data_IF_363271244851
#
_entry.id   IF_363271244851
#
_cell.length_a   1.000
_cell.length_b   1.000
_cell.length_c   1.000
_cell.angle_alpha   90.00
_cell.angle_beta   90.00
_cell.angle_gamma   90.00
#
_symmetry.space_group_name_H-M   'P 1'
#
loop_
_entity.id
_entity.type
_entity.pdbx_description
1 polymer ?
#
# COMPACT_ATOMS: atom_id res chain seq x y z
N UNK A 1 -14.39 -4.06 -11.69
CA UNK A 1 -14.25 -5.23 -10.40
C UNK A 1 -13.43 -5.33 -9.53
N UNK A 2 -12.88 -5.85 -8.66
CA UNK A 2 -11.68 -5.76 -8.03
C UNK A 2 -10.80 -6.94 -8.50
N UNK A 3 -9.20 -6.64 -8.92
CA UNK A 3 -8.50 -7.94 -9.47
C UNK A 3 -6.96 -7.72 -8.95
N UNK A 4 -7.20 -9.30 -8.47
CA UNK A 4 -6.12 -9.89 -7.69
C UNK A 4 -5.20 -9.83 -9.11
N UNK A 5 -3.82 -9.37 -8.79
CA UNK A 5 -2.35 -9.53 -9.45
C UNK A 5 -1.97 -10.85 -9.10
N UNK A 6 -1.39 -11.60 -10.50
CA UNK A 6 -1.04 -12.95 -10.57
C UNK A 6 0.68 -12.73 -11.30
N UNK A 7 1.45 -13.70 -11.11
CA UNK A 7 3.08 -13.31 -11.85
C UNK A 7 2.62 -13.20 -13.00
N UNK A 8 1.57 -13.41 -13.64
CA UNK A 8 1.06 -12.98 -14.79
C UNK A 8 1.37 -11.59 -15.52
N UNK A 9 0.71 -10.96 -14.20
CA UNK A 9 0.50 -9.21 -14.48
C UNK A 9 2.08 -8.29 -13.81
N UNK A 10 3.10 -9.11 -13.76
CA UNK A 10 3.84 -8.81 -12.95
C UNK A 10 5.12 -7.56 -13.97
N UNK A 11 4.77 -8.03 -14.80
CA UNK A 11 4.85 -6.63 -16.45
C UNK A 11 4.14 -4.76 -15.97
N UNK A 12 3.07 -5.51 -15.90
CA UNK A 12 1.99 -4.47 -15.77
C UNK A 12 2.35 -3.56 -13.43
N UNK A 13 2.34 -4.41 -12.51
CA UNK A 13 2.65 -3.86 -11.38
C UNK A 13 4.35 -3.87 -11.37
N UNK A 14 5.22 -3.80 -12.39
CA UNK A 14 6.27 -3.06 -12.18
C UNK A 14 6.32 -1.89 -13.41
N UNK A 15 5.58 -1.79 -14.16
CA UNK A 15 5.10 -0.26 -14.98
C UNK A 15 4.66 0.73 -14.31
N UNK A 16 3.58 0.42 -13.24
CA UNK A 16 3.43 1.41 -12.01
C UNK A 16 3.81 1.70 -11.01
N UNK A 17 4.48 0.53 -10.32
CA UNK A 17 5.43 0.43 -9.44
C UNK A 17 6.86 1.42 -9.90
N UNK A 18 7.25 1.19 -10.71
CA UNK A 18 8.36 1.85 -11.23
C UNK A 18 8.05 3.16 -11.90
N UNK A 19 6.96 3.95 -12.09
CA UNK A 19 7.17 4.81 -12.88
C UNK A 19 7.72 5.78 -12.24
N UNK A 20 8.20 6.84 -12.98
CA UNK A 20 8.86 7.70 -12.24
C UNK A 20 8.46 8.90 -11.34
N UNK A 21 6.93 9.08 -11.35
CA UNK A 21 6.07 9.30 -10.42
C UNK A 21 5.69 8.84 -9.23
N UNK A 22 6.20 7.68 -8.79
CA UNK A 22 5.36 7.01 -7.67
C UNK A 22 7.11 6.09 -7.35
N UNK A 23 7.87 5.61 -8.07
CA UNK A 23 9.53 5.11 -7.30
C UNK A 23 9.60 5.70 -6.26
N UNK A 24 10.13 7.08 -6.40
CA UNK A 24 10.66 7.68 -5.18
C UNK A 24 10.42 7.88 -4.17
N UNK A 25 9.06 8.30 -4.38
CA UNK A 25 7.73 8.12 -2.93
C UNK A 25 7.85 6.64 -2.42
N UNK A 26 7.32 5.30 -2.69
CA UNK A 26 7.82 4.43 -2.07
C UNK A 26 9.01 3.12 -1.71
N UNK A 27 10.09 3.89 -2.13
CA UNK A 27 11.53 3.02 -1.98
C UNK A 27 12.20 4.11 -0.99
N UNK A 28 13.18 3.60 -0.24
CA UNK A 28 14.30 3.69 0.76
C UNK A 28 15.71 3.13 -0.49
N UNK A 29 16.35 3.76 0.41
CA UNK A 29 17.60 3.70 -0.01
C UNK A 29 18.02 2.48 -0.62
N UNK A 30 17.81 1.28 0.28
CA UNK A 30 18.20 0.04 -0.59
C UNK A 30 17.02 -0.89 -1.57
N UNK A 31 16.32 -0.02 -2.05
CA UNK A 31 15.65 -0.51 -3.46
C UNK A 31 16.45 -0.66 -4.45
N UNK A 32 16.10 -2.09 -5.19
CA UNK A 32 16.67 -2.21 -6.72
C UNK A 32 16.92 -1.06 -7.68
N UNK A 33 17.56 -0.73 -8.69
CA UNK A 33 17.50 -0.02 -9.94
C UNK A 33 16.79 -0.56 -10.40
N UNK A 34 15.75 0.84 -11.58
CA UNK A 34 14.70 0.46 -11.95
C UNK A 34 14.70 -0.77 -13.04
N UNK A 35 15.77 -0.99 -13.54
CA UNK A 35 16.26 -2.07 -14.46
C UNK A 35 16.13 -3.61 -13.79
N UNK A 36 16.03 -3.86 -12.35
CA UNK A 36 16.11 -4.91 -11.79
C UNK A 36 14.68 -5.16 -10.93
N UNK A 37 13.45 -4.44 -11.20
CA UNK A 37 12.59 -4.31 -10.65
C UNK A 37 11.64 -5.54 -11.22
N UNK A 38 11.21 -6.50 -9.91
CA UNK A 38 10.48 -7.88 -10.05
C UNK A 38 10.08 -8.09 -8.92
N UNK A 39 8.53 -8.37 -9.39
CA UNK A 39 7.52 -8.78 -8.25
C UNK A 39 6.99 -9.78 -8.37
N UNK A 40 7.79 -10.74 -9.42
CA UNK A 40 7.35 -11.78 -9.23
C UNK A 40 7.52 -12.84 -7.55
N UNK A 41 8.33 -12.78 -7.20
CA UNK A 41 8.44 -13.18 -5.82
C UNK A 41 7.55 -13.15 -4.68
N UNK A 42 6.82 -11.66 -5.09
CA UNK A 42 5.92 -11.20 -3.52
C UNK A 42 4.27 -11.80 -4.51
N UNK A 43 4.19 -11.65 -5.82
CA UNK A 43 2.93 -12.17 -6.61
C UNK A 43 2.80 -13.53 -6.30
N UNK A 44 4.02 -14.41 -6.31
CA UNK A 44 3.77 -16.35 -6.07
C UNK A 44 3.51 -16.52 -4.50
N UNK A 45 3.68 -15.63 -3.68
CA UNK A 45 2.49 -15.54 -1.78
C UNK A 45 1.27 -15.51 -1.81
N UNK A 46 1.28 -16.72 -1.46
CA UNK A 46 -0.45 -16.83 -1.45
C UNK A 46 -0.95 -15.64 -0.27
N UNK A 47 -0.44 -15.30 1.10
CA UNK A 47 -0.79 -14.63 1.94
C UNK A 47 -0.46 -12.99 1.59
N UNK A 48 0.55 -12.62 0.51
CA UNK A 48 0.54 -11.36 -0.22
C UNK A 48 -0.99 -11.80 -1.22
N UNK A 49 -1.34 -10.16 -0.97
CA UNK A 49 -2.64 -9.50 -2.03
C UNK A 49 -2.03 -8.35 -2.66
N UNK A 50 -1.68 -8.34 -4.01
CA UNK A 50 -1.89 -7.27 -5.03
C UNK A 50 -2.95 -7.01 -5.33
N UNK A 51 -3.79 -5.72 -4.99
CA UNK A 51 -5.14 -5.50 -5.62
C UNK A 51 -4.93 -4.17 -6.30
N UNK A 52 -6.23 -4.63 -7.67
CA UNK A 52 -6.44 -3.39 -8.84
C UNK A 52 -7.71 -3.06 -8.87
N UNK A 53 -8.25 -2.42 -7.57
CA UNK A 53 -9.39 -1.97 -7.90
C UNK A 53 -9.82 -1.21 -8.99
N UNK A 54 -8.67 -0.53 -9.42
CA UNK A 54 -9.00 0.43 -10.31
C UNK A 54 -7.99 0.55 -11.29
N UNK A 55 -7.99 0.69 -13.00
CA UNK A 55 -6.83 0.84 -13.80
C UNK A 55 -5.86 1.91 -13.45
N UNK A 56 -4.65 1.38 -13.13
CA UNK A 56 -3.60 2.34 -12.07
C UNK A 56 -3.50 2.74 -11.06
N UNK A 57 -4.07 2.05 -10.17
CA UNK A 57 -4.26 1.87 -8.79
C UNK A 57 -3.78 0.10 -8.03
N UNK A 58 -2.77 0.48 -7.36
CA UNK A 58 -2.67 -0.83 -6.58
C UNK A 58 -2.25 -0.56 -5.40
N UNK A 59 -2.57 -1.51 -4.36
CA UNK A 59 -3.04 -1.67 -2.91
C UNK A 59 -2.41 -3.32 -2.69
N UNK A 60 -1.20 -2.98 -2.28
CA UNK A 60 -0.19 -4.19 -1.81
C UNK A 60 -0.76 -4.88 -0.31
N UNK A 61 -1.10 -5.55 -0.10
CA UNK A 61 -1.57 -6.26 1.10
C UNK A 61 0.06 -7.35 1.99
N UNK A 62 0.82 -7.00 2.38
CA UNK A 62 1.80 -7.59 3.16
C UNK A 62 1.35 -8.72 4.29
N UNK A 63 1.68 -9.86 4.47
CA UNK A 63 1.54 -10.76 6.26
C UNK A 63 2.08 -9.91 7.41
N UNK A 64 1.46 -9.44 8.35
CA UNK A 64 2.74 -9.28 9.60
C UNK A 64 2.49 -10.36 10.44
N UNK A 65 1.34 -10.85 10.41
CA UNK A 65 0.83 -12.20 11.26
C UNK A 65 -0.59 -13.06 10.99
N UNK A 66 -1.08 -13.79 11.43
CA UNK A 66 -2.23 -14.55 11.09
C UNK A 66 -3.33 -13.28 10.44
N UNK A 67 -3.88 -12.44 11.33
CA UNK A 67 -4.48 -11.40 11.36
C UNK A 67 -4.68 -10.00 11.15
N UNK A 68 -3.09 -9.38 10.72
CA UNK A 68 -2.70 -8.34 10.65
C UNK A 68 -1.98 -7.95 8.99
N UNK A 69 -2.17 -7.31 8.45
CA UNK A 69 -1.42 -6.71 6.99
C UNK A 69 -1.06 -5.93 7.14
N UNK A 70 0.24 -5.39 6.55
CA UNK A 70 0.74 -4.08 6.38
C UNK A 70 0.18 -3.77 4.70
N UNK A 71 -0.02 -2.37 4.22
CA UNK A 71 -0.78 -1.80 3.03
C UNK A 71 0.38 -0.93 2.59
N UNK A 72 0.41 -1.42 0.73
CA UNK A 72 1.28 -0.23 0.80
C UNK A 72 0.47 0.40 -0.32
N UNK A 73 0.06 1.66 -1.00
CA UNK A 73 -0.87 2.06 -1.98
C UNK A 73 -0.05 3.12 -2.80
N UNK A 74 -0.20 2.58 -4.35
CA UNK A 74 0.39 3.63 -5.86
C UNK A 74 -0.54 4.27 -6.62
N UNK A 75 -0.59 4.80 -6.87
CA UNK A 75 -1.81 5.35 -7.59
C UNK A 75 -1.00 6.18 -9.01
N UNK A 76 -1.06 5.84 -10.90
CA UNK A 76 -0.84 7.03 -11.62
C UNK A 76 -0.97 7.91 -11.63
N UNK A 77 -0.51 9.08 -12.11
CA UNK A 77 -0.86 10.85 -12.16
C UNK A 77 -2.54 10.83 -12.14
N UNK A 78 -3.31 9.85 -13.52
CA UNK A 78 -4.44 10.04 -14.03
C UNK A 78 -5.50 9.41 -12.60
N UNK A 79 -4.85 8.48 -11.95
CA UNK A 79 -5.72 7.76 -11.27
C UNK A 79 -5.90 8.02 -9.55
N UNK A 80 -4.67 9.78 -9.51
CA UNK A 80 -4.91 10.11 -7.91
C UNK A 80 -6.04 10.86 -7.50
N UNK A 81 -6.28 11.18 -6.56
CA UNK A 81 -7.10 12.21 -5.55
C UNK A 81 -8.21 10.94 -4.84
N UNK A 82 -10.05 11.17 -5.50
CA UNK A 82 -10.75 10.64 -4.87
C UNK A 82 -11.16 9.25 -6.03
N UNK A 83 -10.37 9.18 -6.89
CA UNK A 83 -9.69 7.69 -7.58
C UNK A 83 -9.36 7.01 -7.05
N UNK A 84 -8.40 7.40 -6.34
CA UNK A 84 -7.19 6.39 -5.23
C UNK A 84 -7.74 6.33 -4.05
N UNK A 85 -8.79 7.01 -3.57
CA UNK A 85 -9.28 7.28 -2.13
C UNK A 85 -10.44 6.17 -2.37
N UNK A 86 -11.01 6.25 -3.66
CA UNK A 86 -12.09 4.86 -3.93
C UNK A 86 -11.69 3.83 -4.02
N UNK A 87 -10.61 3.44 -4.64
CA UNK A 87 -9.80 2.16 -4.71
C UNK A 87 -9.19 1.54 -3.36
N UNK A 88 -8.94 2.75 -2.49
CA UNK A 88 -8.21 1.92 -1.66
C UNK A 88 -9.31 1.79 -0.61
N UNK A 89 -10.17 2.11 -0.38
CA UNK A 89 -11.64 2.02 0.69
C UNK A 89 -11.89 0.35 0.19
N UNK A 90 -11.85 0.25 -1.38
CA UNK A 90 -12.54 -1.09 -2.03
C UNK A 90 -12.15 -2.11 -1.66
N UNK A 91 -10.26 -1.41 -1.96
CA UNK A 91 -9.06 -2.78 -1.33
C UNK A 91 -9.51 -3.18 0.20
N UNK A 92 -9.36 -2.30 1.28
CA UNK A 92 -9.80 -2.80 2.17
C UNK A 92 -10.70 -3.58 2.69
N UNK A 93 -12.22 -3.05 2.32
CA UNK A 93 -13.14 -3.77 2.04
C UNK A 93 -13.13 -5.53 1.94
N UNK A 94 -12.66 -5.26 0.56
CA UNK A 94 -12.21 -6.70 -0.15
C UNK A 94 -11.44 -7.45 0.98
N UNK A 95 -10.04 -6.96 1.47
CA UNK A 95 -9.29 -7.71 2.23
C UNK A 95 -10.13 -8.24 3.64
N UNK A 96 -11.10 -7.28 4.35
CA UNK A 96 -11.92 -7.76 5.35
C UNK A 96 -13.03 -8.57 5.20
N UNK A 97 -13.64 -9.12 3.80
CA UNK A 97 -14.10 -9.91 3.51
C UNK A 97 -14.10 -11.39 3.38
N UNK A 98 -12.65 -10.80 2.52
CA UNK A 98 -12.56 -12.36 1.61
C UNK A 98 -11.11 -13.03 2.25
N UNK A 99 -10.74 -12.19 2.97
CA UNK A 99 -9.34 -12.95 4.11
C UNK A 99 -9.59 -13.33 5.57
N UNK A 100 -8.60 -13.81 6.49
CA UNK A 100 -8.61 -13.79 7.74
C UNK A 100 -8.00 -12.13 8.00
N UNK A 101 -8.15 -11.37 7.57
CA UNK A 101 -8.02 -10.04 8.34
C UNK A 101 -9.00 -9.33 8.84
N UNK A 102 -8.17 -8.74 10.25
CA UNK A 102 -9.04 -8.37 11.38
C UNK A 102 -8.10 -6.32 11.17
N UNK A 103 -7.06 -6.57 10.87
CA UNK A 103 -6.47 -5.26 11.05
C UNK A 103 -5.27 -4.84 9.99
N UNK A 104 -5.26 -3.63 9.46
CA UNK A 104 -4.44 -3.34 8.23
C UNK A 104 -3.38 -2.31 8.65
N UNK A 105 -2.73 -2.14 8.95
CA UNK A 105 -1.89 -1.12 9.24
C UNK A 105 -1.01 -0.60 8.30
N UNK A 106 -0.30 0.67 7.90
CA UNK A 106 0.60 1.32 7.36
C UNK A 106 1.69 2.04 7.82
N UNK A 107 2.92 2.00 7.43
CA UNK A 107 4.32 3.02 7.99
C UNK A 107 4.73 3.82 6.78
N UNK A 108 4.21 5.42 7.07
CA UNK A 108 4.35 6.41 6.30
C UNK A 108 5.49 7.31 7.09
N UNK A 109 6.29 7.20 6.10
CA UNK A 109 7.44 8.20 6.26
C UNK A 109 7.13 9.89 6.53
N UNK A 110 7.80 10.27 7.30
CA UNK A 110 7.29 12.10 7.67
C UNK A 110 7.28 12.81 6.35
N UNK A 111 8.06 12.74 5.50
CA UNK A 111 8.14 13.23 4.28
C UNK A 111 6.80 13.18 3.06
N UNK A 112 6.39 12.15 3.37
CA UNK A 112 5.09 12.09 2.30
C UNK A 112 3.55 12.20 3.45
N UNK A 113 3.73 13.17 3.13
CA UNK A 113 2.19 14.08 3.63
C UNK A 113 1.26 13.35 2.86
N UNK A 114 1.18 13.40 1.32
CA UNK A 114 0.04 12.88 0.40
C UNK A 114 -0.57 11.28 0.99
N UNK A 115 0.28 10.26 1.56
CA UNK A 115 0.62 8.97 1.60
C UNK A 115 -0.46 8.88 3.19
N UNK A 116 -0.08 9.94 3.44
CA UNK A 116 -0.21 10.47 5.06
C UNK A 116 -2.22 10.91 5.19
N UNK A 117 -2.20 11.79 4.32
CA UNK A 117 -3.14 11.96 4.10
C UNK A 117 -4.32 10.95 3.88
N UNK A 118 -4.39 10.19 2.12
CA UNK A 118 -4.80 9.45 2.07
C UNK A 118 -5.07 8.47 3.05
N UNK A 119 -4.10 7.76 3.71
CA UNK A 119 -4.09 6.79 5.14
C UNK A 119 -5.82 7.77 6.27
N UNK A 120 -5.20 8.93 6.46
CA UNK A 120 -6.78 9.51 7.45
C UNK A 120 -7.66 9.67 6.84
N UNK A 121 -8.21 9.70 5.49
CA UNK A 121 -9.17 9.97 4.57
C UNK A 121 -9.96 8.67 4.55
N UNK A 122 -9.05 7.22 4.26
CA UNK A 122 -9.82 5.97 4.47
C UNK A 122 -10.10 5.24 5.92
N UNK A 123 -10.03 6.19 6.53
CA UNK A 123 -10.47 6.01 8.09
C UNK A 123 -9.25 5.47 9.08
N UNK A 124 -7.85 5.35 8.65
CA UNK A 124 -7.11 4.96 9.20
C UNK A 124 -6.39 5.70 10.46
N UNK A 125 -6.29 5.48 11.59
CA UNK A 125 -6.03 5.95 13.08
C UNK A 125 -4.60 5.88 13.23
N UNK A 126 -3.62 7.24 13.40
CA UNK A 126 -2.38 6.91 14.05
C UNK A 126 -2.43 6.05 15.40
N UNK A 127 -1.38 5.30 15.20
CA UNK A 127 -1.45 4.89 16.36
C UNK A 127 -0.05 5.10 17.16
N UNK A 128 1.05 5.62 16.63
CA UNK A 128 2.35 5.61 17.14
C UNK A 128 3.56 6.28 15.87
N UNK A 129 4.76 6.19 16.68
CA UNK A 129 5.58 6.98 15.79
C UNK A 129 7.01 6.07 15.54
N UNK A 130 7.36 5.28 14.48
CA UNK A 130 8.27 4.79 14.49
C UNK A 130 9.71 5.97 14.18
N UNK A 131 10.05 5.88 15.36
CA UNK A 131 11.18 6.66 15.23
C UNK A 131 12.93 6.25 14.13
N UNK A 132 13.26 7.09 13.43
CA UNK A 132 14.29 6.87 12.47
C UNK A 132 14.20 5.70 11.50
N UNK A 133 13.16 5.42 11.11
CA UNK A 133 13.08 4.21 10.71
C UNK A 133 12.92 3.82 8.91
N UNK A 134 13.34 5.31 8.12
CA UNK A 134 13.61 4.71 6.95
C UNK A 134 14.50 6.06 6.67
N UNK A 135 15.36 5.17 5.49
CA UNK A 135 16.63 6.28 5.12
C UNK A 135 16.34 6.64 3.50
N UNK A 136 16.09 7.51 3.65
CA UNK A 136 15.73 8.07 1.99
C UNK A 136 16.64 9.31 1.68
N UNK A 137 17.50 9.20 0.38
CA UNK A 137 18.49 9.74 0.12
C UNK A 137 19.71 10.38 1.19
N UNK A 138 20.02 9.54 1.84
CA UNK A 138 20.68 10.43 3.04
C UNK A 138 20.32 10.67 4.34
N UNK A 139 19.07 10.76 4.12
CA UNK A 139 18.22 10.91 5.42
C UNK A 139 17.26 10.35 5.91
N UNK A 140 17.70 10.10 7.29
CA UNK A 140 16.54 9.30 8.25
C UNK A 140 15.69 9.92 8.90
N UNK A 141 14.53 9.05 8.47
CA UNK A 141 13.45 9.75 8.52
C UNK A 141 12.01 9.18 9.66
N UNK A 142 11.40 9.47 10.48
CA UNK A 142 10.99 9.05 11.30
C UNK A 142 9.56 8.79 10.40
N UNK A 143 8.72 7.37 11.02
CA UNK A 143 7.32 7.06 9.84
C UNK A 143 6.10 7.34 11.00
N UNK A 144 5.08 7.51 10.59
CA UNK A 144 3.63 7.43 10.96
C UNK A 144 3.34 6.13 10.91
N UNK A 145 3.26 5.40 11.95
CA UNK A 145 2.54 3.94 11.95
C UNK A 145 1.14 4.38 12.32
N UNK A 146 0.26 4.13 11.26
CA UNK A 146 -1.45 3.62 11.29
C UNK A 146 -2.37 2.44 11.09
N UNK A 147 -3.50 2.45 11.85
CA UNK A 147 -3.61 1.21 11.35
C UNK A 147 -5.66 1.09 11.22
N UNK A 148 -6.11 0.66 10.95
CA UNK A 148 -7.48 0.22 11.01
C UNK A 148 -8.24 -1.01 10.87
N UNK A 149 -9.04 -1.11 12.06
CA UNK A 149 -9.35 -2.67 12.26
C UNK A 149 -10.88 -2.49 11.56
N UNK A 150 -11.12 -4.11 11.22
CA UNK A 150 -12.29 -4.43 10.31
C UNK A 150 -13.44 -3.77 10.68
N UNK A 151 -14.03 -3.69 12.30
CA UNK A 151 -14.90 -3.57 13.03
C UNK A 151 -15.34 -1.83 13.01
N UNK A 152 -14.49 -1.06 12.38
CA UNK A 152 -14.24 0.44 11.99
C UNK A 152 -14.29 0.90 10.50
N UNK A 153 -14.56 0.05 9.83
CA UNK A 153 -14.59 0.15 8.62
C UNK A 153 -15.95 -0.15 8.84
N UNK A 154 -16.34 -1.05 8.88
CA UNK A 154 -18.04 -1.07 8.74
C UNK A 154 -18.95 -0.43 9.55
N UNK A 155 -18.37 0.56 11.15
CA UNK A 155 -19.10 1.67 11.24
C UNK A 155 -19.15 2.70 10.53
N UNK A 156 -18.25 2.98 9.42
CA UNK A 156 -18.28 3.87 8.54
C UNK A 156 -18.87 4.12 7.42
N UNK A 157 -19.86 3.06 6.56
CA UNK A 157 -20.77 2.54 6.00
C UNK A 157 -22.26 3.33 6.39
#
# INVERSE_FOLDING_TARGET
>A
MMKRCTIEDNALVCSILGHPSIYPWVTDDSAPPLAFLDYTPFLALDAVYVLMPRPGCLTIFMPINGVTWEVHSAALPESRGDTMMEAAREALAWMFENTPCRKVVTCVPSFNSLALRLAKQIGMVPEGVNRRSFLKDGVIYNQTLLGICKEELLCRQ
#
